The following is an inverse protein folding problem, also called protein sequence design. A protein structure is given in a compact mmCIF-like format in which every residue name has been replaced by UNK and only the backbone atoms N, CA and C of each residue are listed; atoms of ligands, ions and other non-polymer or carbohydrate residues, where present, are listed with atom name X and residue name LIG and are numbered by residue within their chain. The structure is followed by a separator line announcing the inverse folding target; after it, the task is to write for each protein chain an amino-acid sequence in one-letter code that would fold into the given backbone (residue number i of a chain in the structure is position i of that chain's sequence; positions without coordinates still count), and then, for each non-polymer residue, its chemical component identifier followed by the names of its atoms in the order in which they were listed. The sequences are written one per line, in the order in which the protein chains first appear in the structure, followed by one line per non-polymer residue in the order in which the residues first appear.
data_IF_362863553189
#
_entry.id   IF_362863553189
#
_cell.length_a   1.000
_cell.length_b   1.000
_cell.length_c   1.000
_cell.angle_alpha   90.00
_cell.angle_beta   90.00
_cell.angle_gamma   90.00
#
_symmetry.space_group_name_H-M   'P 1'
#
loop_
_entity.id
_entity.type
_entity.pdbx_description
1 polymer ?
#
# COMPACT_ATOMS: atom_id res chain seq x y z
N UNK A 1 -17.21 47.35 -12.91
CA UNK A 1 -16.71 46.98 -14.31
C UNK A 1 -15.65 47.52 -14.96
N UNK A 2 -14.77 48.33 -14.08
CA UNK A 2 -13.14 48.40 -13.95
C UNK A 2 -12.60 46.98 -13.49
N UNK A 3 -12.79 46.24 -12.46
CA UNK A 3 -12.05 45.39 -12.40
C UNK A 3 -11.75 43.57 -12.89
N UNK A 4 -13.21 43.91 -13.57
CA UNK A 4 -12.94 42.38 -14.65
C UNK A 4 -12.13 42.45 -15.69
N UNK A 5 -12.09 43.34 -16.42
CA UNK A 5 -10.72 43.91 -17.88
C UNK A 5 -9.26 43.69 -17.28
N UNK A 6 -9.06 44.06 -15.83
CA UNK A 6 -7.66 43.80 -15.48
C UNK A 6 -7.07 42.66 -15.07
N UNK A 7 -8.03 41.73 -14.72
CA UNK A 7 -8.06 40.12 -14.73
C UNK A 7 -7.58 38.97 -15.86
N UNK A 8 -8.68 39.96 -17.28
CA UNK A 8 -8.73 39.19 -18.06
C UNK A 8 -7.23 39.42 -19.12
N UNK A 9 -6.57 40.71 -18.89
CA UNK A 9 -5.39 40.94 -19.51
C UNK A 9 -4.00 40.46 -18.67
N UNK A 10 -4.22 40.29 -17.97
CA UNK A 10 -2.76 39.42 -16.99
C UNK A 10 -3.27 37.95 -17.50
N UNK A 11 -4.45 37.41 -17.50
CA UNK A 11 -4.50 35.52 -18.43
C UNK A 11 -3.69 35.87 -19.70
N UNK A 12 -3.55 36.53 -20.43
CA UNK A 12 -3.59 37.04 -21.61
C UNK A 12 -1.84 37.03 -22.18
N UNK A 13 -1.34 37.73 -21.24
CA UNK A 13 0.10 38.01 -21.07
C UNK A 13 0.94 36.98 -20.34
N UNK A 14 0.51 35.91 -19.41
CA UNK A 14 1.17 34.82 -18.76
C UNK A 14 0.34 33.33 -20.49
N UNK A 15 -0.16 33.72 -21.07
CA UNK A 15 -0.22 32.53 -22.11
C UNK A 15 0.86 32.98 -23.09
N UNK A 16 1.25 34.21 -23.76
CA UNK A 16 2.54 34.70 -24.45
C UNK A 16 3.55 34.46 -23.51
N UNK A 17 3.76 34.83 -22.75
CA UNK A 17 5.33 34.53 -22.28
C UNK A 17 5.56 32.65 -21.80
N UNK A 18 5.09 31.77 -22.03
CA UNK A 18 4.95 30.63 -22.28
C UNK A 18 5.54 30.23 -23.50
N UNK A 19 5.22 30.94 -25.00
CA UNK A 19 5.78 30.52 -25.73
C UNK A 19 7.50 31.03 -26.28
N UNK A 20 7.65 31.25 -25.33
CA UNK A 20 9.56 31.69 -25.83
C UNK A 20 10.40 31.07 -25.03
N UNK A 21 10.39 30.01 -24.41
CA UNK A 21 10.89 28.60 -24.48
C UNK A 21 10.36 27.59 -24.95
N UNK A 22 10.64 27.14 -26.10
CA UNK A 22 11.13 26.73 -26.84
C UNK A 22 12.50 26.09 -27.00
N UNK A 23 13.30 25.42 -26.21
CA UNK A 23 14.86 25.15 -26.79
C UNK A 23 14.92 24.47 -28.03
N UNK A 24 15.56 25.73 -29.00
CA UNK A 24 15.97 25.06 -30.66
C UNK A 24 16.95 24.08 -30.54
N UNK A 25 16.23 22.76 -31.08
CA UNK A 25 18.01 21.94 -31.12
C UNK A 25 17.93 20.92 -30.64
N UNK A 26 16.86 19.78 -30.67
CA UNK A 26 17.31 18.21 -30.69
C UNK A 26 16.86 17.85 -31.54
N UNK A 27 17.65 16.96 -32.59
CA UNK A 27 17.32 16.37 -33.95
C UNK A 27 16.45 15.78 -33.53
N UNK A 28 15.19 15.78 -34.67
CA UNK A 28 14.35 14.70 -34.87
C UNK A 28 15.12 13.33 -35.32
N UNK A 29 15.23 12.55 -33.87
CA UNK A 29 14.90 11.25 -34.80
C UNK A 29 13.90 10.69 -35.21
N UNK A 30 13.89 10.71 -36.09
CA UNK A 30 13.20 9.77 -37.58
C UNK A 30 12.15 9.56 -36.83
N UNK A 31 10.86 9.73 -36.83
CA UNK A 31 9.83 9.40 -36.58
C UNK A 31 9.68 8.12 -37.55
N UNK A 32 9.78 6.83 -37.68
CA UNK A 32 9.77 5.42 -38.79
C UNK A 32 8.44 6.07 -38.72
N UNK A 33 7.91 6.78 -40.18
CA UNK A 33 6.46 6.44 -40.63
C UNK A 33 5.48 5.43 -39.95
N UNK A 34 4.57 5.57 -39.31
CA UNK A 34 3.79 4.02 -38.88
C UNK A 34 2.82 4.57 -39.71
N UNK A 35 3.15 3.13 -40.63
CA UNK A 35 1.92 2.48 -41.39
C UNK A 35 0.52 2.63 -40.85
N UNK A 36 -0.16 3.12 -40.86
CA UNK A 36 -1.41 2.74 -39.75
C UNK A 36 -2.11 1.79 -40.47
N UNK A 37 -2.01 0.57 -39.81
CA UNK A 37 -2.67 -0.74 -40.41
C UNK A 37 -4.15 0.05 -41.00
N UNK A 38 -4.42 -0.53 -42.00
CA UNK A 38 -5.96 -0.72 -42.63
C UNK A 38 -6.69 -1.42 -42.45
N UNK A 39 -7.55 -1.25 -41.95
CA UNK A 39 -8.54 -2.26 -41.55
C UNK A 39 -8.63 -3.37 -42.45
N UNK A 40 -8.97 -4.28 -41.53
CA UNK A 40 -9.30 -5.31 -42.27
C UNK A 40 -10.59 -5.78 -43.22
N UNK A 41 -9.95 -6.02 -44.22
CA UNK A 41 -11.45 -5.54 -45.46
C UNK A 41 -12.45 -6.61 -45.19
N UNK A 42 -12.98 -7.47 -44.13
CA UNK A 42 -13.91 -8.69 -43.42
C UNK A 42 -15.23 -7.26 -42.94
N UNK A 43 -14.82 -5.78 -42.43
CA UNK A 43 -15.38 -4.78 -41.49
C UNK A 43 -16.25 -4.03 -42.58
N UNK A 44 -15.56 -4.47 -44.04
CA UNK A 44 -16.12 -2.93 -45.13
C UNK A 44 -17.90 -3.56 -45.79
N UNK A 45 -17.91 -4.48 -45.33
CA UNK A 45 -19.68 -5.55 -46.42
C UNK A 45 -20.34 -5.45 -45.40
N UNK A 46 -20.60 -4.96 -43.99
CA UNK A 46 -21.61 -5.12 -42.42
C UNK A 46 -22.08 -3.60 -42.39
N UNK A 47 -23.44 -2.88 -42.72
CA UNK A 47 -24.25 -1.77 -42.66
C UNK A 47 -23.92 -0.55 -42.48
N UNK A 48 -24.75 0.31 -42.58
CA UNK A 48 -24.39 2.04 -42.67
C UNK A 48 -23.84 2.02 -41.05
N UNK A 49 -22.44 1.80 -40.65
CA UNK A 49 -21.58 1.93 -39.33
C UNK A 49 -21.80 3.66 -39.10
N UNK A 50 -22.08 4.34 -38.15
CA UNK A 50 -22.15 5.63 -37.43
C UNK A 50 -20.92 6.00 -37.86
N UNK A 51 -20.42 7.29 -38.01
CA UNK A 51 -19.52 7.74 -38.31
C UNK A 51 -18.17 7.91 -37.19
N UNK A 52 -19.11 8.23 -35.96
CA UNK A 52 -19.09 7.78 -34.45
C UNK A 52 -18.19 6.64 -33.65
N UNK A 53 -18.95 5.41 -34.19
CA UNK A 53 -18.16 4.20 -34.04
C UNK A 53 -17.18 3.89 -34.92
N UNK A 54 -16.99 3.98 -36.43
CA UNK A 54 -15.94 3.73 -36.75
C UNK A 54 -14.80 4.83 -36.27
N UNK A 55 -14.89 5.87 -35.89
CA UNK A 55 -13.72 6.13 -35.64
C UNK A 55 -13.18 5.62 -34.01
N UNK A 56 -14.04 5.36 -33.03
CA UNK A 56 -13.75 4.58 -32.15
C UNK A 56 -13.23 3.62 -31.87
N UNK A 57 -13.59 2.38 -33.16
CA UNK A 57 -13.19 1.46 -33.49
C UNK A 57 -11.51 1.43 -34.42
N UNK A 58 -11.03 2.59 -34.93
CA UNK A 58 -10.48 3.08 -35.40
C UNK A 58 -9.57 3.07 -34.51
N UNK A 59 -9.34 3.79 -32.98
CA UNK A 59 -9.24 4.05 -32.34
C UNK A 59 -8.27 2.54 -31.37
N UNK A 60 -9.11 1.58 -31.02
CA UNK A 60 -9.17 0.92 -30.31
C UNK A 60 -7.75 -0.59 -31.15
N UNK A 61 -8.39 -0.40 -32.60
CA UNK A 61 -7.51 -1.15 -33.27
C UNK A 61 -5.88 -0.93 -33.71
N UNK A 62 -5.77 0.60 -33.64
CA UNK A 62 -4.83 1.49 -33.05
C UNK A 62 -4.17 1.06 -32.08
N UNK A 63 -4.72 1.54 -30.68
CA UNK A 63 -4.36 1.19 -29.86
C UNK A 63 -3.46 -0.67 -29.93
N UNK A 64 -4.43 -1.41 -29.87
CA UNK A 64 -4.23 -2.74 -30.19
C UNK A 64 -2.60 -2.68 -30.68
N UNK A 65 -2.57 -2.55 -32.10
CA UNK A 65 -1.42 -2.35 -33.03
C UNK A 65 -0.11 -2.12 -32.25
N UNK A 66 -0.37 -0.44 -31.47
CA UNK A 66 0.56 0.00 -30.67
C UNK A 66 1.19 -0.77 -29.50
N UNK A 67 -0.01 -1.60 -28.74
CA UNK A 67 0.68 -2.59 -27.52
C UNK A 67 1.25 -3.72 -28.33
N UNK A 68 0.94 -4.41 -29.36
CA UNK A 68 1.54 -5.55 -30.02
C UNK A 68 2.89 -5.40 -30.46
N UNK A 69 3.31 -4.09 -31.21
CA UNK A 69 4.30 -3.68 -31.52
C UNK A 69 5.00 -3.75 -30.33
N UNK A 70 4.86 -3.08 -29.41
CA UNK A 70 5.93 -2.59 -28.03
C UNK A 70 5.91 -4.07 -27.33
N UNK A 71 5.37 -4.82 -27.27
CA UNK A 71 5.64 -5.96 -26.94
C UNK A 71 6.82 -7.11 -27.68
N UNK A 72 6.88 -6.74 -28.88
CA UNK A 72 7.95 -7.14 -29.63
C UNK A 72 9.33 -6.39 -30.09
N UNK A 73 9.04 -5.07 -29.25
CA UNK A 73 10.14 -4.36 -28.94
C UNK A 73 10.77 -4.98 -27.72
N UNK A 74 9.75 -5.02 -26.77
CA UNK A 74 9.98 -5.45 -25.02
C UNK A 74 11.08 -7.06 -25.51
N UNK A 75 10.58 -7.71 -26.20
CA UNK A 75 11.10 -8.96 -26.29
C UNK A 75 12.20 -8.61 -27.36
N UNK A 76 12.82 -8.54 -27.83
CA UNK A 76 14.03 -7.59 -28.52
C UNK A 76 14.85 -7.32 -27.99
N UNK A 77 14.40 -6.09 -26.78
CA UNK A 77 15.06 -5.48 -25.83
C UNK A 77 15.58 -6.42 -24.93
N UNK A 78 15.08 -7.19 -24.42
CA UNK A 78 15.03 -8.64 -23.43
C UNK A 78 15.94 -9.39 -24.02
N UNK A 79 16.09 -9.65 -25.51
CA UNK A 79 16.73 -10.72 -25.79
C UNK A 79 18.53 -10.23 -25.75
N UNK A 80 18.48 -8.66 -26.44
CA UNK A 80 19.64 -7.76 -26.40
C UNK A 80 20.67 -7.54 -25.11
N UNK A 81 19.62 -7.47 -24.39
CA UNK A 81 19.77 -7.06 -22.78
C UNK A 81 20.67 -8.51 -21.71
N UNK A 82 19.91 -9.70 -22.26
CA UNK A 82 20.62 -11.15 -22.13
C UNK A 82 22.00 -11.07 -22.58
N UNK A 83 22.13 -10.81 -23.59
CA UNK A 83 23.21 -11.01 -24.72
C UNK A 83 24.34 -10.59 -24.02
N UNK A 84 23.92 -8.49 -23.37
CA UNK A 84 24.70 -7.63 -22.94
C UNK A 84 25.12 -8.36 -21.48
N UNK A 85 24.44 -8.92 -20.62
CA UNK A 85 24.91 -9.84 -19.88
C UNK A 85 25.46 -10.92 -19.49
N UNK A 86 25.77 -11.46 -20.85
CA UNK A 86 26.55 -12.72 -21.04
C UNK A 86 25.25 -14.29 -20.30
N UNK A 87 23.82 -13.48 -20.53
CA UNK A 87 23.24 -14.79 -19.36
C UNK A 87 21.99 -15.26 -21.08
N UNK A 88 21.55 -16.51 -20.60
CA UNK A 88 20.31 -17.05 -21.25
C UNK A 88 19.50 -16.47 -21.69
N UNK A 89 18.74 -15.91 -22.78
CA UNK A 89 17.46 -15.29 -23.01
C UNK A 89 16.20 -15.96 -22.70
N UNK A 90 16.45 -17.21 -22.65
CA UNK A 90 15.31 -18.09 -21.91
C UNK A 90 15.24 -18.50 -20.47
N UNK A 91 16.02 -17.92 -19.86
CA UNK A 91 15.81 -17.75 -18.44
C UNK A 91 16.32 -16.56 -17.34
N UNK A 92 15.97 -15.60 -18.42
CA UNK A 92 16.30 -14.04 -18.18
C UNK A 92 14.35 -13.45 -17.64
N UNK A 93 14.59 -13.66 -16.71
CA UNK A 93 13.14 -13.21 -15.52
C UNK A 93 13.30 -11.46 -15.56
N UNK A 94 12.31 -10.93 -14.93
CA UNK A 94 12.39 -9.62 -14.68
C UNK A 94 12.94 -9.25 -13.82
N UNK A 95 13.31 -10.29 -12.66
CA UNK A 95 14.18 -9.52 -11.57
C UNK A 95 15.67 -9.80 -12.03
N UNK A 96 16.25 -10.06 -12.84
CA UNK A 96 17.35 -10.20 -13.59
C UNK A 96 17.44 -9.24 -14.52
N UNK A 97 16.04 -8.79 -15.38
CA UNK A 97 15.95 -7.24 -15.91
C UNK A 97 16.34 -5.69 -15.23
N UNK A 98 15.95 -6.09 -13.76
CA UNK A 98 15.58 -4.83 -13.42
C UNK A 98 17.01 -4.80 -12.38
N UNK A 99 17.84 -5.58 -12.33
CA UNK A 99 18.92 -5.83 -11.80
C UNK A 99 20.31 -5.59 -12.76
N UNK A 100 19.63 -5.88 -14.10
CA UNK A 100 21.08 -5.58 -15.04
C UNK A 100 20.87 -3.65 -15.54
N UNK A 101 19.33 -3.11 -15.28
CA UNK A 101 19.17 -2.10 -15.83
C UNK A 101 19.73 -1.36 -14.44
N UNK A 102 19.41 -1.65 -13.25
CA UNK A 102 20.45 -0.76 -12.18
C UNK A 102 21.89 -1.02 -12.23
N UNK A 103 22.21 -1.86 -12.77
CA UNK A 103 24.17 -2.05 -13.00
C UNK A 103 23.96 -1.03 -14.34
N UNK A 104 23.54 -0.95 -15.28
CA UNK A 104 23.57 -0.55 -16.86
C UNK A 104 23.51 0.86 -16.59
N UNK A 105 22.43 1.19 -15.87
CA UNK A 105 21.83 2.56 -15.76
C UNK A 105 21.51 2.87 -13.78
N UNK A 106 23.03 3.16 -13.56
CA UNK A 106 22.59 3.90 -11.77
C UNK A 106 22.42 4.45 -12.08
N UNK A 107 20.42 4.99 -11.09
CA UNK A 107 19.82 5.93 -10.76
C UNK A 107 19.73 6.45 -9.44
N UNK A 108 20.14 7.28 -8.53
CA UNK A 108 20.22 8.02 -7.73
C UNK A 108 18.81 8.72 -7.03
N UNK A 109 17.77 8.13 -8.01
CA UNK A 109 16.20 9.09 -7.72
C UNK A 109 15.53 8.20 -6.58
N UNK A 110 15.58 9.34 -5.82
CA UNK A 110 14.78 8.70 -4.65
C UNK A 110 13.09 8.12 -4.89
N UNK A 111 12.12 8.35 -5.76
CA UNK A 111 11.75 7.88 -6.45
C UNK A 111 11.64 6.58 -7.34
N UNK A 112 11.42 5.43 -6.72
CA UNK A 112 11.42 4.52 -7.83
C UNK A 112 10.85 4.39 -9.04
N UNK A 113 9.90 5.16 -9.20
CA UNK A 113 9.03 5.20 -10.38
C UNK A 113 9.34 6.15 -11.35
N UNK A 114 10.35 6.82 -11.05
CA UNK A 114 11.00 8.11 -12.23
C UNK A 114 12.41 7.57 -12.46
N UNK A 115 12.76 6.07 -11.93
CA UNK A 115 14.08 5.36 -12.50
C UNK A 115 14.01 4.55 -13.93
N UNK A 116 14.97 4.54 -14.73
CA UNK A 116 14.78 3.67 -15.62
C UNK A 116 14.02 2.32 -15.26
N UNK A 117 13.22 1.73 -16.40
CA UNK A 117 12.41 0.51 -15.88
C UNK A 117 12.46 0.20 -17.30
N UNK A 118 12.60 -1.48 -17.78
CA UNK A 118 12.08 -2.36 -18.47
C UNK A 118 11.15 -2.98 -17.95
N UNK A 119 10.10 -3.05 -18.31
CA UNK A 119 8.80 -3.88 -18.09
C UNK A 119 7.92 -4.25 -19.49
N UNK A 120 7.28 -5.24 -19.40
CA UNK A 120 6.17 -5.40 -19.87
C UNK A 120 4.98 -4.37 -20.26
N UNK A 121 5.00 -4.37 -21.89
CA UNK A 121 3.94 -3.02 -21.80
C UNK A 121 2.94 -3.09 -20.72
N UNK A 122 2.06 -4.04 -20.46
CA UNK A 122 1.09 -4.64 -19.62
C UNK A 122 1.06 -3.40 -18.71
N UNK A 123 1.88 -3.50 -18.23
CA UNK A 123 2.27 -2.78 -16.77
C UNK A 123 3.21 -1.57 -16.65
N UNK A 124 3.50 -0.97 -18.12
CA UNK A 124 4.12 -0.15 -18.31
C UNK A 124 2.75 1.32 -18.59
N UNK A 125 1.98 0.97 -19.94
CA UNK A 125 0.70 1.34 -20.09
C UNK A 125 -0.16 0.68 -19.11
N UNK A 126 -1.16 2.30 -18.81
CA UNK A 126 -2.35 1.76 -18.00
C UNK A 126 -3.19 0.85 -18.86
N UNK A 127 -4.01 -0.19 -18.21
CA UNK A 127 -5.16 -0.97 -18.73
C UNK A 127 -6.23 0.27 -18.90
N UNK A 128 -6.79 0.92 -20.29
CA UNK A 128 -7.01 1.87 -20.72
C UNK A 128 -8.41 2.15 -20.39
N UNK A 129 -8.13 2.77 -18.22
CA UNK A 129 -9.22 3.21 -18.13
C UNK A 129 -9.55 4.47 -18.01
N UNK A 130 -9.81 5.45 -18.72
CA UNK A 130 -10.50 6.72 -19.13
C UNK A 130 -9.53 7.58 -17.97
N UNK A 131 -8.06 8.21 -18.09
CA UNK A 131 -7.57 9.31 -17.56
C UNK A 131 -6.50 9.81 -18.46
N UNK A 132 -7.23 10.86 -19.77
CA UNK A 132 -6.83 11.44 -20.35
C UNK A 132 -7.12 12.69 -19.35
N UNK A 133 -5.98 13.21 -18.53
CA UNK A 133 -6.10 14.46 -17.72
C UNK A 133 -6.20 15.64 -18.07
N UNK A 134 -6.02 16.21 -19.24
CA UNK A 134 -5.80 17.23 -19.91
C UNK A 134 -6.94 17.57 -20.64
N UNK A 135 -7.83 16.66 -21.08
CA UNK A 135 -9.20 17.40 -22.52
C UNK A 135 -10.43 16.57 -21.68
N UNK A 136 -10.65 17.09 -20.70
CA UNK A 136 -11.80 17.53 -20.49
C UNK A 136 -12.80 18.00 -20.89
N UNK A 137 -13.94 16.90 -21.55
CA UNK A 137 -15.12 17.03 -21.72
C UNK A 137 -16.17 16.58 -22.97
N UNK A 138 -15.49 15.61 -23.15
CA UNK A 138 -16.75 14.86 -24.33
C UNK A 138 -16.67 13.41 -24.30
N UNK A 139 -15.49 12.55 -23.86
CA UNK A 139 -15.71 10.85 -23.90
C UNK A 139 -14.65 10.25 -23.06
N UNK A 140 -15.32 9.50 -22.12
CA UNK A 140 -14.84 8.80 -20.60
C UNK A 140 -14.71 7.02 -21.85
N UNK A 141 -13.19 6.90 -21.09
CA UNK A 141 -12.63 5.42 -21.12
C UNK A 141 -13.00 4.49 -22.29
N UNK A 142 -11.61 4.48 -22.74
CA UNK A 142 -11.27 3.15 -23.85
C UNK A 142 -11.24 1.69 -23.16
N UNK A 143 -12.79 1.58 -22.44
CA UNK A 143 -12.76 0.26 -22.61
C UNK A 143 -12.87 -0.85 -23.33
N UNK A 144 -12.48 -1.94 -23.11
CA UNK A 144 -12.95 -3.36 -23.92
C UNK A 144 -14.37 -2.58 -25.65
N UNK A 145 -13.97 -3.15 -26.53
CA UNK A 145 -15.24 -2.86 -27.59
C UNK A 145 -16.72 -3.01 -26.43
N UNK A 146 -17.36 -2.34 -25.99
CA UNK A 146 -18.49 -1.77 -25.55
C UNK A 146 -20.03 -2.49 -26.64
N UNK A 147 -19.32 -2.79 -28.05
CA UNK A 147 -20.87 -2.87 -28.91
C UNK A 147 -20.20 -3.52 -30.40
N UNK A 148 -20.84 -4.61 -30.34
CA UNK A 148 -20.63 -5.43 -31.66
C UNK A 148 -20.40 -3.95 -32.98
N UNK A 149 -19.92 -4.82 -34.18
CA UNK A 149 -19.55 -4.26 -35.24
C UNK A 149 -20.66 -3.66 -35.73
N UNK A 150 -21.92 -3.95 -35.79
CA UNK A 150 -23.48 -3.01 -35.78
C UNK A 150 -23.35 -2.20 -34.56
N UNK A 151 -22.80 -1.76 -33.88
CA UNK A 151 -23.07 -0.72 -32.92
C UNK A 151 -24.31 -1.23 -31.97
N UNK A 152 -24.63 -2.18 -31.56
CA UNK A 152 -24.87 -2.74 -30.52
C UNK A 152 -24.64 -3.16 -29.22
N UNK A 153 -24.52 -2.17 -27.94
CA UNK A 153 -23.97 -2.65 -26.63
C UNK A 153 -24.23 -3.87 -26.34
N UNK A 154 -22.89 -4.74 -25.97
CA UNK A 154 -22.50 -5.86 -25.56
C UNK A 154 -23.32 -6.18 -24.58
N UNK A 155 -23.28 -5.31 -23.12
CA UNK A 155 -24.23 -5.03 -21.79
C UNK A 155 -25.30 -4.57 -21.89
N UNK A 156 -26.44 -5.09 -21.09
CA UNK A 156 -27.64 -5.12 -21.09
C UNK A 156 -27.97 -3.28 -20.30
N UNK A 157 -26.71 -3.54 -19.19
CA UNK A 157 -26.84 -2.08 -18.65
C UNK A 157 -25.55 -0.89 -19.20
N UNK A 158 -25.43 -0.95 -20.55
CA UNK A 158 -24.41 -0.27 -21.44
C UNK A 158 -24.87 1.19 -21.12
N UNK A 159 -26.35 1.43 -20.70
CA UNK A 159 -26.60 2.94 -20.71
C UNK A 159 -26.43 3.92 -19.54
N UNK A 160 -26.38 3.02 -18.69
CA UNK A 160 -25.29 3.25 -16.94
C UNK A 160 -24.37 4.40 -16.71
N UNK A 161 -23.44 4.03 -18.42
CA UNK A 161 -22.52 4.79 -17.91
C UNK A 161 -21.40 3.81 -17.06
N UNK A 162 -21.71 2.99 -16.09
CA UNK A 162 -21.02 2.47 -15.44
C UNK A 162 -21.74 0.81 -15.83
N UNK A 163 -21.82 0.34 -16.26
CA UNK A 163 -22.21 -1.30 -16.86
C UNK A 163 -21.72 -2.01 -15.75
N UNK A 164 -20.39 -2.56 -15.33
CA UNK A 164 -20.35 -3.51 -14.35
C UNK A 164 -19.93 -2.82 -12.92
N UNK A 165 -19.53 -1.48 -12.14
CA UNK A 165 -20.45 -1.41 -11.19
C UNK A 165 -22.16 -2.15 -10.81
N UNK A 166 -22.60 -1.60 -11.80
CA UNK A 166 -24.35 -1.48 -11.09
C UNK A 166 -24.75 -3.73 -11.92
N UNK A 167 -24.07 -3.82 -12.37
CA UNK A 167 -23.70 -5.42 -12.55
C UNK A 167 -23.43 -5.93 -10.82
N UNK A 168 -22.32 -5.86 -10.85
CA UNK A 168 -21.87 -6.21 -9.37
C UNK A 168 -23.21 -5.74 -8.18
N UNK A 169 -24.10 -4.41 -8.16
CA UNK A 169 -24.61 -4.05 -7.41
C UNK A 169 -26.24 -5.14 -7.56
N UNK A 170 -26.80 -5.02 -8.88
CA UNK A 170 -27.39 -6.51 -9.43
C UNK A 170 -27.58 -7.66 -9.14
N UNK A 171 -26.13 -8.03 -9.23
CA UNK A 171 -25.77 -9.76 -8.64
C UNK A 171 -26.10 -9.52 -7.35
N UNK A 172 -25.54 -8.56 -6.25
CA UNK A 172 -25.20 -8.09 -4.86
C UNK A 172 -27.00 -8.41 -4.99
N UNK A 173 -27.41 -7.87 -5.20
CA UNK A 173 -29.51 -7.65 -4.75
C UNK A 173 -29.76 -9.18 -4.56
N UNK A 174 -29.15 -9.75 -5.87
CA UNK A 174 -30.05 -10.69 -6.54
C UNK A 174 -29.74 -11.90 -5.85
N UNK A 175 -28.24 -12.16 -5.22
CA UNK A 175 -27.78 -12.62 -3.68
C UNK A 175 -28.71 -13.10 -3.01
N UNK A 176 -29.03 -11.07 -2.32
CA UNK A 176 -29.77 -10.91 -0.69
C UNK A 176 -31.03 -11.47 -1.02
N UNK A 177 -31.83 -11.27 -2.26
CA UNK A 177 -32.99 -11.89 -2.61
C UNK A 177 -33.33 -13.25 -2.36
N UNK A 178 -32.48 -14.12 -3.36
CA UNK A 178 -32.00 -15.64 -3.41
C UNK A 178 -32.71 -16.10 -1.43
N UNK A 179 -31.23 -15.28 -0.88
CA UNK A 179 -31.01 -15.84 0.37
C UNK A 179 -32.60 -15.98 1.44
N UNK A 180 -33.20 -14.09 1.24
CA UNK A 180 -34.81 -14.12 1.63
C UNK A 180 -35.49 -15.04 1.07
N UNK A 181 -35.66 -15.63 -0.18
CA UNK A 181 -36.58 -16.42 -0.52
C UNK A 181 -36.80 -17.84 0.15
N UNK A 182 -35.53 -17.93 0.39
CA UNK A 182 -34.40 -19.72 0.74
C UNK A 182 -35.17 -19.49 2.22
N UNK A 183 -35.16 -18.15 2.90
CA UNK A 183 -35.37 -18.26 4.49
C UNK A 183 -36.91 -18.50 4.59
N UNK A 184 -37.57 -17.61 3.95
CA UNK A 184 -38.75 -17.29 4.01
C UNK A 184 -39.34 -18.86 3.30
N UNK A 185 -39.13 -19.67 2.51
CA UNK A 185 -39.83 -21.09 2.33
C UNK A 185 -39.23 -21.89 3.18
N UNK A 186 -38.12 -21.49 4.47
CA UNK A 186 -37.67 -22.82 5.02
C UNK A 186 -38.62 -22.43 6.65
N UNK A 187 -39.43 -20.81 6.45
CA UNK A 187 -40.43 -20.71 7.44
C UNK A 187 -41.73 -21.16 6.99
N UNK A 188 -42.19 -21.36 5.62
CA UNK A 188 -43.38 -22.15 5.30
C UNK A 188 -43.14 -23.17 5.25
N UNK A 189 -42.25 -24.11 5.06
CA UNK A 189 -41.76 -25.29 5.69
C UNK A 189 -41.40 -26.03 6.63
N UNK A 190 -42.08 -25.98 7.06
CA UNK A 190 -41.43 -26.32 9.25
C UNK A 190 -41.15 -27.59 9.09
N UNK A 191 -40.76 -28.61 8.18
CA UNK A 191 -39.93 -29.55 8.30
C UNK A 191 -38.36 -29.35 7.97
N UNK A 192 -37.84 -28.09 7.99
CA UNK A 192 -36.33 -27.88 7.58
C UNK A 192 -35.98 -26.88 8.52
N UNK A 193 -35.48 -26.94 9.46
CA UNK A 193 -34.79 -26.09 10.79
C UNK A 193 -33.92 -26.00 10.37
N UNK A 194 -33.23 -24.78 10.12
CA UNK A 194 -32.37 -24.58 9.91
C UNK A 194 -31.52 -24.44 11.07
N UNK A 195 -31.69 -24.41 12.02
CA UNK A 195 -30.80 -24.36 13.39
C UNK A 195 -29.98 -25.21 13.41
N UNK A 196 -30.06 -26.84 13.23
CA UNK A 196 -29.64 -27.69 13.09
C UNK A 196 -28.45 -28.14 12.72
N UNK A 197 -28.08 -26.88 11.18
CA UNK A 197 -27.02 -27.80 10.50
C UNK A 197 -26.43 -26.10 10.29
N UNK A 198 -25.94 -24.98 11.08
CA UNK A 198 -25.57 -23.67 10.62
C UNK A 198 -23.85 -23.85 10.75
N UNK A 199 -23.92 -23.75 9.10
CA UNK A 199 -22.08 -23.74 9.02
C UNK A 199 -22.58 -22.22 8.93
N UNK A 200 -21.35 -21.46 10.39
CA UNK A 200 -21.15 -20.15 10.55
C UNK A 200 -19.86 -19.53 9.38
N UNK A 201 -19.90 -18.79 8.93
CA UNK A 201 -19.17 -17.75 8.12
C UNK A 201 -18.12 -17.29 8.69
N UNK A 202 -16.79 -18.37 8.40
CA UNK A 202 -15.52 -17.09 9.47
C UNK A 202 -14.95 -16.08 8.53
N UNK A 203 -15.39 -14.71 9.08
CA UNK A 203 -14.84 -13.75 8.31
C UNK A 203 -13.58 -13.09 8.91
N UNK A 204 -13.67 -12.83 10.00
CA UNK A 204 -12.58 -12.80 11.16
C UNK A 204 -11.29 -12.06 10.00
N UNK A 205 -10.85 -13.25 9.06
CA UNK A 205 -9.18 -13.08 8.86
C UNK A 205 -9.12 -12.16 7.08
N UNK A 206 -10.66 -11.28 7.13
CA UNK A 206 -10.82 -11.34 5.83
C UNK A 206 -11.52 -9.78 5.59
N UNK A 207 -11.07 -8.56 4.93
CA UNK A 207 -11.66 -7.77 5.08
C UNK A 207 -12.54 -7.50 3.08
N UNK A 208 -13.56 -6.38 3.58
CA UNK A 208 -13.83 -6.33 1.94
C UNK A 208 -13.05 -5.43 1.78
N UNK A 209 -12.86 -5.09 0.29
CA UNK A 209 -11.75 -4.52 -1.59
C UNK A 209 -12.13 -3.24 -0.26
N UNK A 210 -11.22 -2.57 -0.27
CA UNK A 210 -11.44 -1.32 -0.24
C UNK A 210 -11.73 -0.23 -1.87
N UNK A 211 -12.14 1.09 -1.85
CA UNK A 211 -12.39 1.50 -3.06
C UNK A 211 -11.47 1.34 -4.16
N UNK A 212 -10.07 1.42 -3.63
CA UNK A 212 -8.85 1.47 -5.01
C UNK A 212 -9.17 -0.03 -5.36
N UNK A 213 -8.94 -0.94 -4.49
CA UNK A 213 -8.99 -2.65 -5.01
C UNK A 213 -10.40 -3.18 -5.24
N UNK A 214 -11.40 -2.14 -5.18
CA UNK A 214 -12.76 -2.26 -6.17
C UNK A 214 -12.68 -1.56 -7.74
N UNK A 215 -12.54 -0.47 -7.75
CA UNK A 215 -12.03 -0.57 -9.21
C UNK A 215 -10.96 -0.72 -9.73
N UNK A 216 -10.16 -2.11 -9.24
CA UNK A 216 -8.98 -2.37 -10.02
C UNK A 216 -9.77 -3.71 -10.31
N UNK A 217 -11.27 -4.35 -9.48
CA UNK A 217 -11.28 -5.67 -9.59
C UNK A 217 -12.77 -5.32 -10.66
N UNK A 218 -13.45 -4.63 -11.09
CA UNK A 218 -14.27 -4.07 -11.81
C UNK A 218 -14.07 -3.14 -12.78
N UNK A 219 -13.11 -2.87 -12.94
CA UNK A 219 -12.24 -2.11 -14.32
C UNK A 219 -13.37 -0.52 -14.57
N UNK A 220 -14.12 -0.40 -13.30
CA UNK A 220 -14.59 1.19 -13.81
C UNK A 220 -13.83 2.08 -12.44
N UNK A 221 -14.51 3.59 -12.53
CA UNK A 221 -13.93 4.14 -11.50
C UNK A 221 -15.59 4.45 -10.80
N UNK A 222 -15.24 4.23 -9.41
CA UNK A 222 -16.13 4.39 -8.28
C UNK A 222 -16.43 5.85 -8.00
N UNK A 223 -17.17 6.88 -8.49
CA UNK A 223 -17.14 8.22 -8.09
C UNK A 223 -17.76 8.54 -6.88
N UNK A 224 -16.99 9.32 -6.20
CA UNK A 224 -16.77 9.76 -5.04
C UNK A 224 -16.95 11.20 -4.99
N UNK A 225 -17.67 11.69 -6.14
CA UNK A 225 -17.26 13.21 -6.66
C UNK A 225 -17.58 14.16 -5.20
N UNK A 226 -17.11 14.84 -4.43
CA UNK A 226 -17.96 15.91 -3.94
C UNK A 226 -18.40 16.80 -4.70
N UNK A 227 -18.55 16.72 -5.71
CA UNK A 227 -19.28 17.53 -6.61
C UNK A 227 -21.00 17.45 -6.26
N UNK A 228 -21.02 16.77 -5.33
CA UNK A 228 -22.47 16.81 -4.47
C UNK A 228 -22.98 17.51 -3.21
N UNK A 229 -21.76 18.02 -2.96
CA UNK A 229 -21.74 18.86 -1.95
C UNK A 229 -22.56 19.96 -2.29
N UNK A 230 -23.02 20.73 -3.51
CA UNK A 230 -23.49 21.80 -3.70
C UNK A 230 -25.51 21.62 -4.08
N UNK A 231 -25.54 19.89 -3.80
CA UNK A 231 -26.78 19.33 -3.87
C UNK A 231 -27.35 18.78 -2.55
N UNK A 232 -26.44 18.47 -1.13
CA UNK A 232 -26.59 17.99 -0.17
C UNK A 232 -27.34 19.25 1.24
N UNK A 233 -27.77 20.45 0.29
CA UNK A 233 -28.95 21.35 0.78
C UNK A 233 -30.21 20.68 0.91
N UNK A 234 -30.34 20.02 -0.04
CA UNK A 234 -31.76 19.01 -0.29
C UNK A 234 -32.08 17.91 -0.41
N UNK A 235 -32.47 17.50 0.64
CA UNK A 235 -32.94 15.91 1.08
C UNK A 235 -31.74 14.83 1.10
N UNK A 236 -31.73 14.66 2.89
CA UNK A 236 -30.54 13.40 3.46
C UNK A 236 -31.27 12.28 1.92
N UNK A 237 -30.29 11.87 1.16
CA UNK A 237 -30.02 10.67 0.35
C UNK A 237 -29.21 10.21 -0.58
N UNK A 238 -27.84 11.05 -0.63
CA UNK A 238 -27.10 10.25 -1.72
C UNK A 238 -25.15 9.67 -0.67
N UNK A 239 -25.62 8.70 0.01
CA UNK A 239 -24.70 7.88 0.34
C UNK A 239 -23.40 7.60 -0.94
N UNK A 240 -22.06 7.88 -1.23
CA UNK A 240 -21.49 7.53 -2.05
C UNK A 240 -21.04 6.20 -2.41
N UNK A 241 -20.95 6.04 -4.09
CA UNK A 241 -21.39 4.74 -4.36
C UNK A 241 -20.73 3.45 -3.59
N UNK A 242 -19.58 4.20 -3.56
CA UNK A 242 -18.46 2.71 -2.48
C UNK A 242 -19.38 2.41 -1.07
N UNK A 243 -19.96 3.43 -0.44
CA UNK A 243 -20.67 3.16 0.83
C UNK A 243 -22.31 2.20 0.46
N UNK A 244 -23.14 2.22 -0.53
CA UNK A 244 -23.97 1.67 -0.95
C UNK A 244 -23.39 0.32 -1.41
N UNK A 245 -22.70 -0.15 -2.00
CA UNK A 245 -22.04 -0.93 -1.92
C UNK A 245 -21.51 -1.89 -0.71
N UNK A 246 -21.06 -1.63 -0.23
CA UNK A 246 -21.05 -1.98 1.28
C UNK A 246 -21.65 -2.47 1.99
N UNK A 247 -22.57 -1.23 2.19
CA UNK A 247 -23.84 -1.43 3.20
C UNK A 247 -24.60 -2.62 2.62
N UNK A 248 -24.97 -2.99 1.57
CA UNK A 248 -25.72 -4.31 0.69
C UNK A 248 -24.76 -5.45 1.01
N UNK A 249 -23.60 -5.08 0.69
CA UNK A 249 -22.61 -6.61 1.23
C UNK A 249 -22.65 -6.73 2.51
N UNK A 250 -22.43 -6.18 3.34
CA UNK A 250 -23.20 -6.12 4.71
C UNK A 250 -24.60 -6.85 5.10
N UNK A 251 -25.45 -6.76 4.40
CA UNK A 251 -26.89 -7.19 4.56
C UNK A 251 -26.80 -8.39 4.20
N UNK A 252 -25.77 -9.01 3.00
CA UNK A 252 -25.67 -10.12 2.81
C UNK A 252 -24.82 -10.62 3.35
N UNK A 253 -23.48 -10.46 4.53
CA UNK A 253 -22.66 -10.93 5.14
C UNK A 253 -23.77 -10.98 6.73
N UNK A 254 -24.12 -10.67 7.17
CA UNK A 254 -25.46 -10.72 8.20
C UNK A 254 -26.51 -11.51 8.33
N UNK A 255 -27.01 -11.82 7.27
CA UNK A 255 -27.57 -12.89 6.96
C UNK A 255 -27.47 -14.03 7.61
N UNK A 256 -28.90 -14.75 8.14
CA UNK A 256 -28.39 -15.93 8.62
C UNK A 256 -28.00 -17.17 8.04
N UNK A 257 -28.15 -16.94 6.49
CA UNK A 257 -27.77 -17.98 5.36
C UNK A 257 -26.65 -17.66 4.46
N UNK A 258 -25.54 -16.67 5.32
CA UNK A 258 -24.65 -15.93 4.08
C UNK A 258 -23.37 -16.95 4.10
N UNK A 259 -23.73 -18.06 4.61
CA UNK A 259 -23.01 -19.56 3.95
C UNK A 259 -23.08 -19.94 2.60
N UNK A 260 -24.38 -19.99 1.82
CA UNK A 260 -24.60 -19.76 1.11
C UNK A 260 -24.40 -19.05 -0.05
N UNK A 261 -23.98 -17.86 -0.03
CA UNK A 261 -23.57 -17.08 -0.46
C UNK A 261 -21.90 -16.89 -0.94
N UNK A 262 -21.23 -17.71 -0.28
CA UNK A 262 -19.53 -17.76 0.16
C UNK A 262 -18.79 -17.30 -0.62
N UNK A 263 -18.81 -18.61 -2.05
CA UNK A 263 -18.15 -17.94 -3.19
C UNK A 263 -18.07 -16.28 -4.06
N UNK A 264 -19.70 -15.46 -3.62
CA UNK A 264 -19.83 -14.39 -4.05
C UNK A 264 -19.13 -13.48 -3.26
N UNK A 265 -19.35 -13.57 -1.57
CA UNK A 265 -18.52 -13.04 -0.58
C UNK A 265 -16.98 -12.78 -1.16
N UNK A 266 -16.38 -14.02 -1.28
CA UNK A 266 -15.29 -14.03 -0.60
C UNK A 266 -14.58 -13.68 -2.45
N UNK A 267 -15.40 -13.40 -3.42
CA UNK A 267 -14.79 -12.42 -4.62
C UNK A 267 -14.46 -11.37 -4.25
N UNK A 268 -15.44 -10.40 -3.21
CA UNK A 268 -15.04 -9.29 -2.74
C UNK A 268 -14.44 -9.02 -1.86
N UNK A 269 -13.87 -10.28 -0.95
CA UNK A 269 -12.90 -9.92 -0.29
C UNK A 269 -11.46 -10.68 0.18
N UNK A 270 -10.65 -9.63 0.33
CA UNK A 270 -9.17 -9.56 0.77
C UNK A 270 -8.94 -9.83 1.55
N UNK A 271 -7.67 -11.24 1.72
CA UNK A 271 -6.64 -11.34 2.82
C UNK A 271 -6.38 -10.00 3.77
N UNK A 272 -6.81 -10.19 4.77
CA UNK A 272 -6.52 -9.22 5.80
C UNK A 272 -5.19 -9.76 6.51
N UNK A 273 -3.74 -9.34 5.85
CA UNK A 273 -2.68 -9.59 6.38
C UNK A 273 -2.45 -9.27 7.49
N UNK A 274 -2.70 -9.75 8.69
CA UNK A 274 -2.52 -9.36 9.47
C UNK A 274 -1.00 -9.30 9.99
N UNK A 275 -0.30 -8.04 9.69
CA UNK A 275 1.45 -7.90 9.95
C UNK A 275 1.30 -8.21 11.67
N UNK A 276 1.33 -9.74 12.07
CA UNK A 276 2.05 -9.91 13.51
C UNK A 276 3.16 -9.78 12.67
N UNK A 277 4.12 -8.58 13.55
CA UNK A 277 5.34 -8.35 13.20
C UNK A 277 5.92 -9.27 14.42
N UNK A 278 6.22 -10.22 14.29
CA UNK A 278 7.15 -11.25 14.89
C UNK A 278 8.23 -10.31 15.34
N UNK A 279 8.64 -9.83 15.97
CA UNK A 279 9.82 -9.20 16.26
C UNK A 279 10.72 -10.27 16.64
N UNK A 280 11.98 -10.51 15.66
CA UNK A 280 12.64 -11.58 16.06
C UNK A 280 13.60 -10.98 16.82
N UNK A 281 13.46 -11.60 17.91
CA UNK A 281 14.68 -11.47 19.43
C UNK A 281 16.15 -12.76 19.04
N UNK A 282 17.15 -12.38 19.34
CA UNK A 282 17.76 -13.19 19.17
C UNK A 282 17.95 -14.45 19.68
N UNK A 283 17.93 -15.54 19.35
CA UNK A 283 17.88 -16.71 19.77
C UNK A 283 18.77 -17.34 20.91
N UNK A 284 18.39 -17.71 22.21
CA UNK A 284 19.80 -17.89 23.25
C UNK A 284 20.36 -18.91 22.90
N UNK A 285 22.17 -18.50 22.93
CA UNK A 285 23.17 -18.95 22.61
C UNK A 285 23.80 -19.73 24.40
N UNK A 286 24.29 -20.93 24.26
CA UNK A 286 25.12 -21.35 25.37
C UNK A 286 26.75 -21.63 25.43
N UNK A 287 27.32 -20.95 26.75
CA UNK A 287 28.56 -21.34 26.78
C UNK A 287 28.44 -22.21 26.68
N UNK A 288 30.17 -22.81 26.11
CA UNK A 288 31.04 -23.89 26.26
C UNK A 288 31.57 -24.35 27.23
N UNK A 289 31.90 -23.18 27.55
CA UNK A 289 32.88 -23.84 29.45
C UNK A 289 31.81 -23.50 30.81
N UNK A 290 31.07 -22.99 30.97
CA UNK A 290 30.27 -22.49 31.92
C UNK A 290 28.81 -23.04 31.81
N UNK A 291 27.91 -23.86 30.45
CA UNK A 291 26.85 -24.21 30.26
C UNK A 291 25.90 -23.29 30.98
N UNK A 292 25.86 -21.59 31.09
CA UNK A 292 25.07 -20.83 30.59
C UNK A 292 24.62 -20.58 29.50
N UNK A 293 23.14 -20.41 29.37
CA UNK A 293 22.45 -19.80 28.58
C UNK A 293 22.89 -18.19 28.58
N UNK A 294 23.52 -17.40 27.39
CA UNK A 294 23.44 -16.02 27.37
C UNK A 294 22.61 -15.81 25.99
N UNK A 295 22.61 -14.38 26.01
CA UNK A 295 22.02 -13.53 24.92
C UNK A 295 22.59 -12.26 24.50
N UNK A 296 22.76 -11.77 23.57
CA UNK A 296 23.10 -10.50 23.10
C UNK A 296 22.35 -9.72 22.76
N UNK A 297 21.98 -8.45 22.58
CA UNK A 297 20.83 -8.12 22.00
C UNK A 297 21.41 -6.62 22.36
N UNK A 298 20.52 -5.78 21.33
CA UNK A 298 21.43 -3.90 21.18
C UNK A 298 20.04 -3.10 21.64
N UNK A 299 20.09 -1.96 22.55
CA UNK A 299 19.74 -0.76 22.35
C UNK A 299 19.64 0.46 21.82
N UNK A 300 18.61 0.97 21.52
CA UNK A 300 19.16 2.46 21.22
C UNK A 300 18.38 3.47 21.68
N UNK A 301 18.92 4.43 22.44
CA UNK A 301 17.95 5.72 22.55
C UNK A 301 18.81 6.96 22.25
N UNK A 302 17.98 7.96 21.19
CA UNK A 302 18.69 8.75 20.77
C UNK A 302 19.82 8.38 19.86
N UNK A 303 21.29 9.15 20.19
CA UNK A 303 22.51 8.62 19.67
C UNK A 303 23.37 7.70 20.39
N UNK A 304 22.44 7.24 21.45
CA UNK A 304 23.43 6.16 22.34
C UNK A 304 23.07 4.61 21.91
N UNK A 305 23.60 3.64 21.82
CA UNK A 305 23.48 2.54 21.84
C UNK A 305 23.68 2.08 22.73
N UNK A 306 23.38 0.95 23.17
CA UNK A 306 23.43 -0.15 24.30
C UNK A 306 23.77 -1.73 23.50
N UNK A 307 25.03 -2.60 23.93
CA UNK A 307 25.68 -3.85 23.44
C UNK A 307 25.01 -4.31 25.11
N UNK A 308 24.28 -5.52 25.31
CA UNK A 308 24.15 -5.72 26.43
C UNK A 308 23.99 -7.32 26.47
N UNK A 309 24.64 -8.31 26.98
CA UNK A 309 25.06 -9.16 27.27
C UNK A 309 24.31 -10.12 28.92
N UNK A 310 23.27 -10.96 28.51
CA UNK A 310 22.49 -11.08 29.78
C UNK A 310 22.55 -12.66 29.91
N UNK A 311 23.55 -13.35 31.34
CA UNK A 311 23.71 -14.78 31.64
C UNK A 311 22.78 -14.73 32.62
N UNK A 312 21.60 -16.32 32.18
CA UNK A 312 21.00 -17.62 33.31
C UNK A 312 21.82 -18.63 33.22
N UNK A 313 21.67 -19.34 34.26
CA UNK A 313 21.27 -18.39 36.06
C UNK A 313 22.40 -17.38 36.08
N UNK A 314 22.36 -16.70 37.41
CA UNK A 314 23.28 -15.33 37.98
C UNK A 314 22.88 -14.99 38.57
N UNK A 315 24.12 -14.36 39.27
CA UNK A 315 24.31 -13.67 40.91
C UNK A 315 23.42 -12.28 40.90
N UNK A 316 23.28 -11.98 39.58
CA UNK A 316 22.55 -10.15 39.80
C UNK A 316 23.66 -9.20 39.61
N UNK A 317 25.00 -9.65 39.18
CA UNK A 317 26.11 -8.65 38.96
C UNK A 317 25.79 -7.93 37.73
N UNK A 318 25.88 -6.31 37.59
CA UNK A 318 26.13 -5.93 36.50
C UNK A 318 26.94 -4.76 36.02
N UNK A 319 27.91 -5.22 35.49
CA UNK A 319 28.77 -4.62 34.99
C UNK A 319 29.08 -3.84 33.43
N UNK A 320 29.40 -2.22 33.63
CA UNK A 320 28.94 -2.02 32.37
C UNK A 320 30.37 -0.88 32.02
N UNK A 321 30.98 -1.48 31.07
CA UNK A 321 31.96 -0.85 30.55
C UNK A 321 33.56 -1.20 31.56
N UNK A 322 33.05 -2.11 32.22
CA UNK A 322 34.11 -2.94 33.23
C UNK A 322 34.01 -2.24 34.73
N UNK A 323 32.78 -1.54 34.95
CA UNK A 323 32.76 -0.80 36.60
C UNK A 323 30.93 -1.34 36.61
N UNK A 324 31.03 -1.19 38.05
CA UNK A 324 29.87 -1.45 38.66
C UNK A 324 28.47 -0.36 38.59
N UNK A 325 27.36 -1.18 38.81
CA UNK A 325 26.22 0.05 37.99
C UNK A 325 25.95 1.23 38.76
N UNK A 326 26.66 0.95 40.28
CA UNK A 326 26.79 2.31 40.83
C UNK A 326 27.68 3.45 40.66
N UNK A 327 28.61 2.66 40.29
CA UNK A 327 29.76 3.74 39.63
C UNK A 327 29.16 4.72 37.60
N UNK A 328 28.99 3.62 37.62
CA UNK A 328 28.54 3.90 35.87
C UNK A 328 27.39 5.06 36.12
N UNK A 329 26.56 4.89 37.14
CA UNK A 329 25.22 5.46 37.15
C UNK A 329 25.03 6.07 38.23
N UNK A 330 25.77 7.53 38.73
CA UNK A 330 25.22 7.92 40.16
C UNK A 330 24.15 8.75 40.51
N UNK A 331 22.97 8.95 39.40
CA UNK A 331 21.85 9.19 39.41
C UNK A 331 21.19 7.67 39.92
N UNK A 332 19.89 7.85 40.43
CA UNK A 332 18.88 7.17 41.02
C UNK A 332 18.06 6.71 40.01
N UNK A 333 17.37 7.59 39.14
CA UNK A 333 16.80 7.47 38.15
C UNK A 333 17.09 6.96 37.08
N UNK A 334 18.98 7.20 36.49
CA UNK A 334 18.95 5.96 35.79
C UNK A 334 18.77 4.03 36.26
N UNK A 335 19.33 4.04 37.59
CA UNK A 335 19.52 3.17 37.98
C UNK A 335 17.92 2.24 37.77
N UNK A 336 16.77 3.37 38.45
CA UNK A 336 15.57 2.32 38.14
C UNK A 336 14.95 1.87 36.71
N UNK A 337 15.63 2.83 35.63
CA UNK A 337 15.15 2.65 35.05
C UNK A 337 15.73 0.93 33.95
N UNK A 338 17.10 0.40 34.16
CA UNK A 338 17.79 -0.23 34.16
C UNK A 338 17.22 -1.24 35.09
N UNK A 339 16.89 -1.35 35.77
CA UNK A 339 16.24 -2.30 37.13
C UNK A 339 14.99 -2.43 36.83
N UNK A 340 14.19 -1.35 36.00
CA UNK A 340 12.78 -1.68 35.44
C UNK A 340 12.74 -3.11 34.80
N UNK A 341 13.12 -3.91 33.71
CA UNK A 341 12.94 -5.14 33.16
C UNK A 341 12.91 -5.97 34.03
N UNK A 342 13.94 -6.34 34.98
CA UNK A 342 14.52 -7.26 35.89
C UNK A 342 13.39 -7.05 36.67
N UNK A 343 12.98 -6.20 37.69
CA UNK A 343 11.61 -5.76 38.55
C UNK A 343 10.49 -6.62 37.80
N UNK A 344 10.00 -6.37 36.85
CA UNK A 344 8.70 -6.90 35.92
C UNK A 344 8.80 -8.41 35.15
N UNK A 345 9.57 -8.77 35.03
CA UNK A 345 9.73 -9.81 34.89
C UNK A 345 10.42 -10.89 36.06
N UNK A 346 10.50 -10.38 37.42
CA UNK A 346 10.66 -11.43 38.64
C UNK A 346 12.28 -11.96 38.69
N UNK A 347 13.03 -11.05 37.69
CA UNK A 347 14.69 -11.56 37.62
C UNK A 347 15.53 -11.00 38.24
N UNK A 348 15.17 -10.56 39.16
CA UNK A 348 15.87 -9.33 39.97
C UNK A 348 16.96 -10.25 40.25
N UNK A 349 18.24 -10.28 40.92
CA UNK A 349 19.48 -10.97 41.62
C UNK A 349 19.00 -12.80 40.88
N UNK A 350 18.83 -12.57 39.68
CA UNK A 350 19.27 -14.39 39.18
C UNK A 350 19.65 -14.04 37.53
N UNK A 351 20.26 -12.71 37.10
CA UNK A 351 20.59 -13.11 36.11
C UNK A 351 21.67 -11.79 36.40
N UNK A 352 23.06 -12.29 35.81
CA UNK A 352 23.95 -11.42 34.96
C UNK A 352 24.21 -10.57 33.70
N UNK A 353 24.62 -9.16 33.86
CA UNK A 353 24.65 -8.58 33.26
C UNK A 353 25.85 -7.66 32.82
N UNK A 354 26.58 -8.03 31.44
CA UNK A 354 27.48 -7.41 31.20
C UNK A 354 27.17 -6.39 30.04
N UNK A 355 27.26 -5.22 30.24
CA UNK A 355 27.32 -4.24 29.18
C UNK A 355 28.29 -3.36 28.23
N UNK A 356 28.50 -3.11 27.09
CA UNK A 356 28.68 -2.01 26.41
C UNK A 356 28.23 -0.52 26.03
N UNK A 357 28.67 0.02 26.14
CA UNK A 357 27.70 1.32 25.84
C UNK A 357 28.69 2.36 24.99
N UNK A 358 28.07 3.06 24.06
CA UNK A 358 28.62 3.71 23.62
C UNK A 358 27.60 5.26 22.98
N UNK A 359 28.45 6.74 22.85
CA UNK A 359 27.63 8.00 23.00
C UNK A 359 27.13 8.10 24.43
N UNK A 360 26.91 9.84 24.08
CA UNK A 360 26.68 10.66 24.99
C UNK A 360 25.58 10.80 25.88
N UNK A 361 25.82 11.08 26.80
CA UNK A 361 24.20 11.35 27.85
C UNK A 361 23.96 11.44 29.30
N UNK A 362 23.38 11.82 30.04
CA UNK A 362 22.96 11.65 31.33
C UNK A 362 21.95 10.27 30.95
N UNK A 363 20.98 10.60 30.56
CA UNK A 363 19.79 9.22 30.93
C UNK A 363 19.50 8.78 29.52
N UNK A 364 19.90 8.63 28.36
CA UNK A 364 20.09 8.30 27.25
C UNK A 364 20.59 6.90 27.31
N UNK A 365 22.19 6.91 27.43
CA UNK A 365 22.31 5.63 27.99
C UNK A 365 21.69 4.27 29.05
N UNK A 366 20.95 5.14 29.93
CA UNK A 366 20.35 4.13 31.04
C UNK A 366 19.30 3.29 30.07
N UNK A 367 18.54 4.00 29.29
CA UNK A 367 16.91 4.21 28.53
C UNK A 367 17.42 3.31 27.55
N UNK A 368 18.40 2.91 26.56
CA UNK A 368 19.32 2.45 26.03
C UNK A 368 19.12 0.78 26.41
N UNK A 369 20.04 0.77 27.49
CA UNK A 369 20.17 -0.66 28.49
C UNK A 369 19.04 -1.32 28.91
N UNK A 370 17.71 -0.58 29.29
CA UNK A 370 16.32 -0.75 29.35
C UNK A 370 16.15 -1.72 28.33
N UNK A 371 16.28 -1.09 27.37
CA UNK A 371 15.63 -1.12 25.64
C UNK A 371 16.75 -2.94 25.76
N UNK A 372 17.32 -2.95 25.72
CA UNK A 372 18.41 -3.90 25.23
C UNK A 372 18.42 -5.18 26.78
N UNK A 373 18.14 -5.13 27.88
CA UNK A 373 17.79 -5.84 28.87
C UNK A 373 16.26 -7.01 28.39
N UNK A 374 15.76 -5.55 28.12
CA UNK A 374 14.27 -5.94 27.76
C UNK A 374 14.49 -6.95 26.80
N UNK A 375 14.94 -7.13 25.89
CA UNK A 375 14.94 -7.81 24.18
C UNK A 375 15.93 -8.96 24.77
N UNK A 376 16.56 -9.12 25.47
CA UNK A 376 17.48 -10.32 26.05
C UNK A 376 16.50 -10.92 26.74
N UNK A 377 15.81 -10.46 27.52
CA UNK A 377 14.44 -11.18 28.98
C UNK A 377 13.91 -11.38 27.78
N UNK A 378 13.17 -11.35 27.09
CA UNK A 378 12.03 -11.40 26.36
C UNK A 378 12.58 -12.81 25.64
N UNK A 379 13.70 -12.88 24.98
CA UNK A 379 14.07 -14.44 24.38
C UNK A 379 14.62 -15.15 25.61
N UNK A 380 14.91 -15.10 26.63
CA UNK A 380 15.44 -16.19 27.87
C UNK A 380 14.31 -16.51 28.53
N UNK A 381 13.28 -16.26 28.67
CA UNK A 381 12.01 -16.40 29.49
C UNK A 381 11.03 -16.74 28.65
N UNK A 382 10.34 -17.81 29.33
CA UNK A 382 8.54 -18.64 28.90
C UNK A 382 8.22 -16.92 28.10
N UNK A 383 7.34 -16.94 26.95
CA UNK A 383 6.59 -16.20 26.26
C UNK A 383 5.62 -15.80 27.21
N UNK A 384 5.12 -16.16 27.86
CA UNK A 384 4.00 -15.25 29.17
C UNK A 384 4.85 -14.69 30.15
N UNK A 385 6.00 -15.11 30.73
CA UNK A 385 6.88 -14.25 31.40
C UNK A 385 7.36 -13.41 31.06
N UNK A 386 8.23 -13.74 30.16
CA UNK A 386 9.17 -12.44 29.16
C UNK A 386 8.12 -11.62 28.64
N UNK A 387 8.50 -12.05 26.97
CA UNK A 387 7.76 -11.21 26.24
C UNK A 387 6.54 -10.52 26.24
N UNK A 388 5.59 -11.22 26.68
CA UNK A 388 4.09 -10.68 26.83
C UNK A 388 4.00 -9.46 27.98
N UNK A 389 4.92 -9.69 29.46
CA UNK A 389 4.57 -8.65 30.06
C UNK A 389 5.43 -7.62 30.04
N UNK A 390 6.50 -7.65 29.25
CA UNK A 390 7.56 -6.34 28.54
C UNK A 390 6.86 -5.99 27.49
N UNK A 391 6.20 -6.48 26.92
CA UNK A 391 4.92 -6.44 25.69
C UNK A 391 4.40 -5.32 26.22
N UNK A 392 3.53 -5.32 27.17
CA UNK A 392 2.14 -4.60 27.61
C UNK A 392 2.80 -3.70 28.85
N UNK A 393 3.84 -3.82 29.54
CA UNK A 393 4.55 -2.79 29.90
C UNK A 393 5.43 -1.92 29.31
N UNK A 394 5.41 -2.10 27.94
CA UNK A 394 6.11 -0.84 26.56
C UNK A 394 7.46 -0.97 26.82
N UNK A 395 8.57 -1.98 27.50
CA UNK A 395 9.84 -1.94 27.26
C UNK A 395 10.33 -2.82 26.15
N UNK A 396 9.69 -3.07 25.39
CA UNK A 396 10.04 -3.79 24.37
C UNK A 396 9.74 -2.83 23.12
N UNK A 397 9.01 -1.75 23.02
CA UNK A 397 8.96 -0.88 21.99
C UNK A 397 10.12 0.18 22.21
N UNK A 398 11.01 0.58 21.29
CA UNK A 398 11.79 1.62 20.94
C UNK A 398 11.34 2.93 21.01
N UNK A 399 11.89 4.03 21.86
CA UNK A 399 11.37 5.18 21.77
C UNK A 399 12.02 5.98 20.73
N UNK A 400 11.42 6.48 19.82
CA UNK A 400 11.72 7.07 18.88
C UNK A 400 12.10 8.50 18.74
N UNK A 401 11.44 9.32 19.58
CA UNK A 401 11.71 10.47 20.06
C UNK A 401 12.93 11.13 19.74
N UNK A 402 13.73 11.99 18.79
CA UNK A 402 14.83 12.09 18.68
C UNK A 402 14.54 13.87 18.88
N UNK A 403 15.69 14.61 19.25
CA UNK A 403 15.58 15.93 19.07
C UNK A 403 15.24 16.52 17.49
N UNK A 404 14.28 17.40 17.34
CA UNK A 404 13.94 17.99 15.54
C UNK A 404 15.01 18.78 15.59
N UNK A 405 15.46 19.01 14.38
CA UNK A 405 16.30 19.84 13.58
C UNK A 405 15.59 21.64 13.84
N UNK A 406 16.63 22.39 13.57
CA UNK A 406 16.09 23.84 13.88
C UNK A 406 15.42 24.10 12.52
N UNK A 407 14.47 24.71 11.90
CA UNK A 407 13.87 25.06 10.84
C UNK A 407 14.54 26.72 10.51
N UNK A 408 14.97 26.56 9.36
CA UNK A 408 14.94 28.53 8.96
C UNK A 408 14.36 29.47 9.20
N UNK A 409 14.64 30.62 9.39
CA UNK A 409 13.51 31.73 9.87
C UNK A 409 13.03 31.30 10.99
N UNK A 410 13.44 29.96 11.88
CA UNK A 410 13.17 30.08 13.32
C UNK A 410 14.07 29.95 14.52
N UNK A 411 13.75 30.50 16.07
CA UNK A 411 14.38 30.21 16.85
C UNK A 411 14.89 29.17 17.05
N UNK A 412 14.51 27.66 17.58
CA UNK A 412 14.26 26.79 17.93
C UNK A 412 13.80 25.89 16.89
N UNK A 413 13.63 24.35 17.05
CA UNK A 413 12.89 23.42 16.37
C UNK A 413 11.34 24.08 16.00
N UNK A 414 10.58 24.69 16.90
CA UNK A 414 9.34 24.45 17.28
C UNK A 414 8.39 26.31 17.76
N UNK A 415 10.21 26.81 18.57
CA UNK A 415 10.33 28.45 18.85
C UNK A 415 9.68 29.48 17.99
N UNK A 416 9.08 30.25 17.76
CA UNK A 416 9.01 31.08 16.69
C UNK A 416 9.40 32.70 16.94
N UNK A 417 10.45 33.19 15.72
CA UNK A 417 10.28 34.75 16.23
C UNK A 417 9.38 35.76 17.10
N UNK A 418 9.58 36.73 17.68
CA UNK A 418 8.13 37.37 18.03
C UNK A 418 8.01 38.23 16.98
N UNK A 419 6.59 37.73 16.64
CA UNK A 419 5.94 38.48 15.69
C UNK A 419 5.30 40.06 16.26
N UNK A 420 5.93 40.79 15.23
CA UNK A 420 5.54 42.22 15.36
C UNK A 420 4.30 42.44 14.20
N UNK A 421 3.27 42.69 15.22
CA UNK A 421 1.99 43.28 14.36
C UNK A 421 1.75 44.40 13.85
N UNK A 422 2.34 45.75 14.28
CA UNK A 422 2.53 46.96 14.17
C UNK A 422 3.01 47.06 12.56
#
# INVERSE_FOLDING_TARGET
MFFSVAVMGLLINLCRLNQLFVPRGFPVLSIAAYSVPSIPDSLSKSAKIQSSIKLYLKRIHAHESMIETEREDFERGRKYLAQIMGEDPNTFNQEKIDQSIAYLFPSGLFSQKARPKLKPPEEIFPKEKGMIFIAVFLFPSHKELQCDSSGRPLHSLFYTRQPHFYSVMHDAAYQLENLKEMWDGMYINKYLNPLKNHKELVLVSTEWFSKTQLERAIDESVTDDQVTLLFACLQHYFLLQYDQWLTLMNRIASHPLAYCAEKFIFRYRARQVQVVDAEKYPNPEFDPVTQQKFITAYGQKRRCFAEVCVRIPGSGEMNIDGKNLLEAFPLLGNREQIMFPLHVTGTLGKVDVKAKLSGEGTSSPANAMRLAISRCLASLLPDEQGRQRLLVSGLLTQDDRFAERKKPGQKKARKKPIWKAR
#
